data_IF_567322325110
#
_entry.id   IF_567322325110
#
_cell.length_a   1.000
_cell.length_b   1.000
_cell.length_c   1.000
_cell.angle_alpha   90.00
_cell.angle_beta   90.00
_cell.angle_gamma   90.00
#
_symmetry.space_group_name_H-M   'P 1'
#
loop_
_entity.id
_entity.type
_entity.pdbx_description
1 polymer ?
#
# COMPACT_ATOMS: atom_id res chain seq x y z
N UNK A 1 8.60 37.69 5.78
CA UNK A 1 8.44 37.25 6.93
C UNK A 1 7.21 36.05 7.26
N UNK A 2 7.96 34.79 7.51
CA UNK A 2 7.84 33.89 8.71
C UNK A 2 6.33 33.20 8.75
N UNK A 3 6.09 32.19 8.85
CA UNK A 3 6.77 31.03 9.49
C UNK A 3 6.60 29.70 8.82
N UNK A 4 7.75 29.21 8.21
CA UNK A 4 8.24 27.54 7.85
C UNK A 4 8.47 27.31 9.24
N UNK A 5 7.77 26.78 10.41
CA UNK A 5 8.18 26.77 11.74
C UNK A 5 8.33 25.29 11.80
N UNK A 6 9.06 24.45 10.73
CA UNK A 6 9.83 23.50 10.77
C UNK A 6 9.90 22.64 12.55
N UNK A 7 8.81 22.52 13.12
CA UNK A 7 8.73 21.65 14.55
C UNK A 7 9.75 20.46 14.36
N UNK A 8 10.91 20.60 14.58
CA UNK A 8 11.56 19.53 15.11
C UNK A 8 10.93 18.57 15.84
N UNK A 9 10.23 17.97 15.57
CA UNK A 9 10.15 16.67 16.31
C UNK A 9 11.10 15.75 16.61
N UNK A 10 11.26 16.03 18.09
CA UNK A 10 12.06 15.01 18.86
C UNK A 10 11.54 14.37 18.37
N UNK A 11 12.65 13.15 17.50
CA UNK A 11 11.72 11.81 17.19
C UNK A 11 12.04 10.63 17.99
N UNK A 12 11.00 10.61 18.83
CA UNK A 12 10.77 9.74 19.91
C UNK A 12 11.32 8.32 20.19
N UNK A 13 11.13 8.01 18.86
CA UNK A 13 11.05 6.89 18.43
C UNK A 13 12.23 6.35 17.59
N UNK A 14 12.91 5.13 17.40
CA UNK A 14 14.04 5.40 17.14
C UNK A 14 14.54 5.01 15.48
N UNK A 15 12.83 4.73 15.03
CA UNK A 15 12.39 3.87 13.82
C UNK A 15 10.95 4.32 13.48
N UNK A 16 10.53 4.63 12.86
CA UNK A 16 8.89 5.06 12.09
C UNK A 16 8.57 4.34 10.88
N UNK A 17 7.57 3.89 10.35
CA UNK A 17 6.85 2.70 9.70
C UNK A 17 5.44 3.84 9.26
N UNK A 18 5.53 4.02 7.87
CA UNK A 18 4.26 3.80 7.07
C UNK A 18 3.91 2.58 6.32
N UNK A 19 2.58 2.78 7.30
CA UNK A 19 1.69 1.89 6.44
C UNK A 19 0.97 2.37 5.34
N UNK A 20 0.76 1.86 4.55
CA UNK A 20 -0.56 1.59 3.19
C UNK A 20 -1.16 0.17 4.32
N UNK A 21 -2.38 0.86 4.36
CA UNK A 21 -3.37 -0.70 4.74
C UNK A 21 -4.84 -0.83 3.19
N UNK A 22 -4.50 -1.56 2.42
CA UNK A 22 -5.82 -1.53 1.15
C UNK A 22 -6.66 -2.21 1.71
N UNK A 23 -7.76 -2.00 1.99
CA UNK A 23 -9.17 -2.75 1.63
C UNK A 23 -10.09 -2.66 0.65
N UNK A 24 -11.31 -3.78 0.32
CA UNK A 24 -11.91 -3.58 -0.74
C UNK A 24 -13.51 -3.64 -0.09
N UNK A 25 -14.27 -4.30 -0.61
CA UNK A 25 -15.93 -4.73 -0.65
C UNK A 25 -15.87 -5.59 0.40
N UNK A 26 -16.71 -5.30 1.57
CA UNK A 26 -16.41 -6.53 3.18
C UNK A 26 -15.77 -6.51 3.47
N UNK A 27 -14.19 -6.01 3.45
CA UNK A 27 -12.99 -5.69 4.63
C UNK A 27 -13.21 -4.65 5.70
N UNK A 28 -14.06 -3.57 5.69
CA UNK A 28 -14.29 -2.75 6.82
C UNK A 28 -14.11 -2.99 7.91
N UNK A 29 -15.26 -4.59 8.51
CA UNK A 29 -14.81 -4.92 9.75
C UNK A 29 -12.89 -5.68 10.04
N UNK A 30 -12.24 -6.32 9.02
CA UNK A 30 -11.52 -6.51 9.11
C UNK A 30 -10.22 -5.94 9.19
N UNK A 31 -10.57 -4.34 8.38
CA UNK A 31 -9.44 -3.35 8.57
C UNK A 31 -9.83 -2.80 9.68
N UNK A 32 -10.44 -2.56 10.58
CA UNK A 32 -10.64 -1.96 11.76
C UNK A 32 -10.42 -3.07 12.91
N UNK A 33 -10.38 -4.35 12.69
CA UNK A 33 -9.09 -5.43 13.60
C UNK A 33 -7.98 -5.12 13.33
N UNK A 34 -7.75 -5.52 12.13
CA UNK A 34 -6.26 -4.84 12.08
C UNK A 34 -5.54 -3.57 12.57
N UNK A 35 -6.36 -2.63 12.33
CA UNK A 35 -5.86 -1.12 12.86
C UNK A 35 -5.80 -1.00 14.25
N UNK A 36 -6.84 -2.20 15.32
CA UNK A 36 -6.29 -2.20 17.03
C UNK A 36 -4.71 -3.38 17.05
N UNK A 37 -4.72 -3.74 16.35
CA UNK A 37 -3.59 -4.58 16.30
C UNK A 37 -2.56 -3.63 15.78
N UNK A 38 -2.32 -3.33 14.92
CA UNK A 38 -1.18 -2.60 14.06
C UNK A 38 -0.84 -1.08 14.92
N UNK A 39 -2.06 -0.48 15.25
CA UNK A 39 -1.45 0.66 15.61
C UNK A 39 -0.76 1.17 17.00
N UNK A 40 0.51 2.05 16.52
CA UNK A 40 1.00 2.47 17.33
C UNK A 40 1.45 4.29 17.17
N UNK A 41 1.72 5.10 18.20
CA UNK A 41 1.55 6.38 18.02
C UNK A 41 2.98 6.61 17.41
N UNK A 42 3.85 6.23 17.20
CA UNK A 42 4.79 6.66 16.31
C UNK A 42 4.90 6.03 15.27
N UNK A 43 3.97 5.78 14.60
CA UNK A 43 3.80 5.29 12.83
C UNK A 43 2.58 5.98 12.37
N UNK A 44 2.76 5.40 10.79
CA UNK A 44 1.81 6.80 10.31
C UNK A 44 0.60 5.67 9.70
N UNK A 45 -0.58 5.65 9.41
CA UNK A 45 -1.21 4.88 8.36
C UNK A 45 -2.06 5.67 7.18
N UNK A 46 -2.58 5.12 6.39
CA UNK A 46 -2.64 5.91 5.26
C UNK A 46 -4.14 4.13 4.52
N UNK A 47 -4.81 4.85 4.82
CA UNK A 47 -5.97 3.75 4.84
C UNK A 47 -6.84 4.18 3.44
N UNK A 48 -6.91 3.46 2.01
CA UNK A 48 -7.28 3.02 0.95
C UNK A 48 -8.42 2.00 1.27
N UNK A 49 -9.15 2.52 1.01
CA UNK A 49 -10.89 1.64 0.16
C UNK A 49 -10.88 1.70 -1.54
N UNK A 50 -11.24 0.80 -1.72
CA UNK A 50 -10.70 0.45 -3.00
C UNK A 50 -11.96 1.22 -3.80
N UNK A 51 -12.45 1.85 -4.96
CA UNK A 51 -13.53 2.52 -5.37
C UNK A 51 -14.61 1.04 -5.79
N UNK A 52 -14.76 0.38 -5.87
CA UNK A 52 -15.61 -0.97 -5.71
C UNK A 52 -16.41 -1.34 -4.35
N UNK A 53 -15.89 -0.86 -3.60
CA UNK A 53 -16.42 -0.93 -1.97
C UNK A 53 -17.75 -0.20 -1.81
N UNK A 54 -18.59 -0.33 -1.33
CA UNK A 54 -20.26 0.60 -1.01
C UNK A 54 -19.68 1.47 -0.38
N UNK A 55 -20.29 2.90 -1.00
CA UNK A 55 -19.99 4.50 -0.46
C UNK A 55 -20.05 3.99 1.14
N UNK A 56 -21.02 3.18 1.73
CA UNK A 56 -21.59 3.07 3.52
C UNK A 56 -20.27 2.55 3.89
N UNK A 57 -19.62 1.69 3.25
CA UNK A 57 -18.22 0.98 3.79
C UNK A 57 -17.21 2.08 3.84
N UNK A 58 -16.90 2.68 2.76
CA UNK A 58 -16.20 4.04 3.11
C UNK A 58 -16.29 4.77 3.88
N UNK A 59 -17.68 5.52 4.06
CA UNK A 59 -18.26 6.27 5.28
C UNK A 59 -17.86 5.89 6.52
N UNK A 60 -18.17 4.11 6.90
CA UNK A 60 -18.22 3.76 7.90
C UNK A 60 -16.84 3.69 8.38
N UNK A 61 -15.71 3.52 7.74
CA UNK A 61 -14.44 3.40 7.70
C UNK A 61 -13.88 5.14 8.11
N UNK A 62 -13.92 5.73 7.35
CA UNK A 62 -13.75 7.33 7.86
C UNK A 62 -14.44 7.77 9.21
N UNK A 63 -15.66 7.20 10.19
CA UNK A 63 -16.25 7.64 10.68
C UNK A 63 -15.69 7.32 12.01
N UNK A 64 -15.35 5.58 11.86
CA UNK A 64 -14.38 4.87 12.83
C UNK A 64 -12.88 5.46 12.75
N UNK A 65 -12.31 6.14 12.24
CA UNK A 65 -11.66 7.07 12.18
C UNK A 65 -11.25 8.58 12.76
N UNK A 66 -12.42 8.37 12.47
CA UNK A 66 -12.97 10.23 13.12
C UNK A 66 -13.27 10.23 14.53
N UNK A 67 -13.91 9.28 14.76
CA UNK A 67 -14.72 9.09 16.12
C UNK A 67 -13.38 8.24 17.00
N UNK A 68 -12.12 8.02 16.83
CA UNK A 68 -11.34 7.23 17.44
C UNK A 68 -10.69 8.44 18.28
N UNK A 69 -10.37 9.03 19.40
CA UNK A 69 -9.97 9.77 20.35
C UNK A 69 -8.58 9.78 19.69
N UNK A 70 -7.67 8.62 20.01
CA UNK A 70 -6.32 8.50 20.03
C UNK A 70 -5.99 9.19 18.69
N UNK A 71 -6.81 8.44 17.08
CA UNK A 71 -6.35 9.06 16.04
C UNK A 71 -6.17 10.68 15.78
N UNK A 72 -7.82 11.20 15.86
CA UNK A 72 -7.37 12.50 16.20
C UNK A 72 -6.73 13.17 17.22
N UNK A 73 -6.53 12.98 18.25
CA UNK A 73 -5.15 13.58 18.75
C UNK A 73 -4.10 13.89 18.47
N UNK A 74 -3.64 12.29 17.91
CA UNK A 74 -2.20 12.17 17.26
C UNK A 74 -2.20 12.65 15.36
N UNK A 75 -2.87 12.77 14.80
CA UNK A 75 -3.13 13.43 13.50
C UNK A 75 -2.29 12.26 12.89
N UNK A 76 -2.15 11.23 13.23
CA UNK A 76 -1.32 10.00 11.99
C UNK A 76 -1.67 8.88 11.34
N UNK A 77 -3.13 8.90 11.51
CA UNK A 77 -4.16 7.93 10.68
C UNK A 77 -4.96 8.78 9.45
N UNK A 78 -4.77 8.09 8.07
CA UNK A 78 -5.82 9.10 7.50
C UNK A 78 -6.56 8.28 6.36
N UNK A 79 -7.43 8.75 5.81
CA UNK A 79 -8.52 8.04 4.80
C UNK A 79 -8.80 8.61 3.54
N UNK A 80 -8.19 7.93 2.51
CA UNK A 80 -7.65 8.16 0.94
C UNK A 80 -9.61 8.60 0.63
N UNK A 81 -9.48 10.01 0.52
CA UNK A 81 -10.79 10.79 -0.06
C UNK A 81 -11.01 10.14 -1.57
N UNK A 82 -10.23 10.55 -2.65
CA UNK A 82 -10.59 10.54 -3.68
C UNK A 82 -10.51 8.94 -3.93
N UNK A 83 -11.17 7.83 -3.72
CA UNK A 83 -10.77 6.15 -4.20
C UNK A 83 -10.30 6.05 -5.41
N UNK A 84 -9.09 5.27 -5.59
CA UNK A 84 -8.66 4.64 -6.62
C UNK A 84 -9.65 3.41 -7.09
N UNK A 85 -9.74 3.16 -8.31
CA UNK A 85 -10.23 2.04 -8.80
C UNK A 85 -9.26 1.09 -8.69
N UNK A 86 -9.53 -0.23 -7.88
CA UNK A 86 -8.08 -1.10 -8.13
C UNK A 86 -8.72 -2.63 -9.48
N UNK A 87 -8.24 -2.50 -10.49
CA UNK A 87 -8.81 -3.72 -11.04
C UNK A 87 -7.68 -4.67 -10.50
N UNK A 88 -8.11 -6.07 -9.70
CA UNK A 88 -6.86 -7.09 -9.54
C UNK A 88 -6.24 -7.53 -10.70
N UNK A 89 -4.82 -7.56 -10.57
CA UNK A 89 -3.92 -7.78 -11.68
C UNK A 89 -3.27 -7.10 -12.00
N UNK A 90 -4.12 -5.86 -12.33
CA UNK A 90 -4.17 -4.74 -13.36
C UNK A 90 -3.01 -3.60 -12.87
N UNK A 91 -2.74 -2.84 -13.79
CA UNK A 91 -1.65 -1.74 -13.30
C UNK A 91 -1.96 -0.72 -12.22
N UNK A 92 -3.30 -0.86 -12.31
CA UNK A 92 -4.31 0.28 -11.32
C UNK A 92 -3.56 -0.19 -9.79
N UNK A 93 -3.40 -1.16 -9.34
CA UNK A 93 -2.82 -1.97 -7.92
C UNK A 93 -1.43 -1.45 -7.94
N UNK A 94 -0.54 -0.98 -8.65
CA UNK A 94 0.65 -0.64 -8.66
C UNK A 94 0.54 1.10 -8.57
N UNK A 95 -0.20 1.77 -9.39
CA UNK A 95 -0.35 2.95 -9.01
C UNK A 95 -1.32 3.31 -8.56
N UNK A 96 -1.69 2.60 -7.21
CA UNK A 96 -2.80 3.02 -6.00
C UNK A 96 -1.49 3.00 -4.83
N UNK A 97 -0.81 2.00 -4.89
CA UNK A 97 0.56 1.87 -4.01
C UNK A 97 1.57 3.13 -4.15
N UNK A 98 1.69 3.75 -5.42
CA UNK A 98 2.36 4.75 -6.05
C UNK A 98 1.91 6.08 -5.57
N UNK A 99 0.78 6.22 -5.89
CA UNK A 99 -0.18 6.91 -5.16
C UNK A 99 -0.11 7.37 -3.72
N UNK A 100 -0.79 6.49 -2.90
CA UNK A 100 -0.32 6.46 -1.56
C UNK A 100 1.33 6.50 -0.96
N UNK A 101 1.97 6.32 -1.64
CA UNK A 101 3.32 7.03 -1.32
C UNK A 101 3.80 8.20 -1.70
N UNK A 102 3.00 8.72 -2.53
CA UNK A 102 3.15 10.12 -2.89
C UNK A 102 2.70 11.18 -1.89
N UNK A 103 1.52 10.48 -0.99
CA UNK A 103 0.80 11.30 -0.64
C UNK A 103 1.54 10.82 0.75
N UNK A 104 2.17 9.99 1.61
CA UNK A 104 2.84 9.84 2.38
C UNK A 104 3.64 10.82 2.63
N UNK A 105 4.60 10.41 1.43
CA UNK A 105 5.89 11.57 1.66
C UNK A 105 5.63 12.70 1.31
N UNK A 106 4.46 13.41 0.91
CA UNK A 106 3.55 14.92 1.46
C UNK A 106 3.75 15.35 2.66
N UNK A 107 3.18 14.53 3.19
CA UNK A 107 2.13 14.58 4.97
C UNK A 107 3.45 13.95 6.07
N UNK A 108 4.97 13.29 6.07
CA UNK A 108 4.75 13.16 6.49
C UNK A 108 6.77 12.42 6.28
N UNK A 109 7.26 12.66 7.58
CA UNK A 109 8.85 11.87 7.26
C UNK A 109 8.63 10.13 8.04
N UNK A 110 9.13 9.56 7.31
CA UNK A 110 9.04 7.89 7.62
C UNK A 110 10.10 7.30 7.20
N UNK A 111 11.04 6.28 8.09
CA UNK A 111 11.97 5.60 7.78
C UNK A 111 11.36 4.64 6.75
N UNK A 112 10.40 3.52 7.09
CA UNK A 112 10.04 2.38 6.62
C UNK A 112 9.07 2.72 5.73
N UNK A 113 8.57 2.02 4.50
CA UNK A 113 7.11 1.80 3.94
C UNK A 113 7.02 0.39 4.05
N UNK A 114 5.07 0.04 4.40
CA UNK A 114 5.17 -1.42 4.11
C UNK A 114 3.75 -1.28 3.64
N UNK A 115 3.43 -2.12 3.02
CA UNK A 115 1.69 -2.70 2.09
C UNK A 115 1.07 -3.56 2.80
N UNK A 116 0.05 -3.39 3.19
CA UNK A 116 -0.90 -4.19 4.03
C UNK A 116 -2.74 -4.12 3.20
N UNK A 117 -2.73 -5.80 3.21
CA UNK A 117 -3.97 -5.27 2.70
C UNK A 117 -5.03 -5.72 3.99
N UNK A 118 -6.44 -5.77 4.08
CA UNK A 118 -6.85 -5.79 5.45
C UNK A 118 -7.22 -7.26 5.88
N UNK A 119 -7.17 -8.35 4.97
CA UNK A 119 -6.52 -10.00 5.30
C UNK A 119 -5.24 -10.16 5.74
N UNK A 120 -4.14 -9.12 5.61
CA UNK A 120 -2.99 -9.53 6.64
C UNK A 120 -3.31 -9.15 8.37
N UNK A 121 -2.18 -10.04 8.47
CA UNK A 121 -2.23 -9.53 10.13
C UNK A 121 -0.94 -9.77 10.87
N UNK A 122 -0.47 -8.85 11.78
CA UNK A 122 1.06 -8.93 12.52
C UNK A 122 1.23 -9.99 13.07
N UNK A 123 1.90 -10.50 13.16
CA UNK A 123 2.72 -11.85 13.68
C UNK A 123 3.59 -11.39 15.04
N UNK A 124 4.10 -9.74 15.15
CA UNK A 124 4.84 -9.47 15.45
C UNK A 124 4.49 -8.11 16.60
N UNK A 125 5.02 -7.61 17.65
CA UNK A 125 4.36 -6.26 18.11
C UNK A 125 5.04 -4.86 17.39
N UNK A 126 3.96 -4.04 17.47
CA UNK A 126 4.95 -3.03 17.03
C UNK A 126 6.43 -2.81 17.92
N UNK A 127 6.23 -2.86 18.96
CA UNK A 127 7.64 -2.18 19.62
C UNK A 127 8.63 -2.93 19.40
N UNK A 128 8.71 -4.96 19.43
CA UNK A 128 9.57 -5.49 18.72
C UNK A 128 9.85 -5.79 17.37
N UNK A 129 9.13 -4.55 16.64
CA UNK A 129 9.00 -4.41 15.15
C UNK A 129 10.37 -3.06 15.23
N UNK A 130 9.87 -1.85 16.31
CA UNK A 130 10.29 -1.06 15.78
C UNK A 130 11.90 -0.98 16.56
N UNK A 131 12.18 -1.89 17.65
CA UNK A 131 13.47 -2.23 18.18
C UNK A 131 14.11 -3.15 17.29
N UNK A 132 13.73 -3.78 16.16
CA UNK A 132 14.17 -4.60 15.28
C UNK A 132 15.00 -4.12 14.11
N UNK A 133 13.85 -3.06 13.37
CA UNK A 133 14.21 -2.30 12.29
C UNK A 133 15.47 -1.06 12.93
N UNK A 134 15.61 -0.93 13.93
CA UNK A 134 16.19 0.39 14.30
C UNK A 134 18.01 0.29 14.78
N UNK A 135 18.40 -1.13 14.17
CA UNK A 135 19.32 -1.70 14.04
C UNK A 135 19.83 -2.00 12.51
N UNK A 136 18.68 -1.79 11.63
CA UNK A 136 18.89 -1.91 10.39
C UNK A 136 19.21 -0.73 9.49
N UNK A 137 20.48 -1.41 8.76
CA UNK A 137 20.51 0.19 8.09
C UNK A 137 19.40 1.04 7.27
N UNK A 138 18.88 1.71 7.06
CA UNK A 138 17.87 2.61 6.50
C UNK A 138 18.39 2.28 4.50
N UNK A 139 19.22 2.42 4.16
CA UNK A 139 19.33 2.02 2.67
C UNK A 139 19.07 0.52 2.31
N UNK A 140 18.49 -0.39 2.95
CA UNK A 140 18.22 -1.46 2.23
C UNK A 140 16.68 -1.65 1.86
N UNK A 141 16.69 -2.50 1.39
CA UNK A 141 14.70 -2.78 1.03
C UNK A 141 14.70 -4.24 1.17
N UNK A 142 13.39 -4.55 1.71
CA UNK A 142 12.89 -5.87 1.83
C UNK A 142 12.14 -6.99 0.61
N UNK A 143 12.40 -6.72 -0.22
CA UNK A 143 11.32 -7.56 -1.46
C UNK A 143 11.63 -8.82 -1.62
N UNK A 144 10.91 -9.74 -1.60
CA UNK A 144 10.72 -10.69 -1.89
C UNK A 144 10.90 -11.11 -3.38
N UNK A 145 12.24 -11.60 -4.30
CA UNK A 145 12.40 -11.75 -5.65
C UNK A 145 12.92 -13.12 -5.70
N UNK A 146 12.45 -13.04 -7.01
CA UNK A 146 13.22 -14.16 -8.05
C UNK A 146 13.47 -14.18 -9.39
N UNK A 147 15.04 -14.18 -9.81
CA UNK A 147 15.10 -14.02 -11.15
C UNK A 147 14.54 -15.66 -12.30
N UNK A 148 14.23 -16.64 -11.75
CA UNK A 148 13.82 -17.47 -12.19
C UNK A 148 12.34 -17.12 -12.67
N UNK A 149 12.15 -17.00 -13.74
CA UNK A 149 10.53 -16.51 -14.43
C UNK A 149 10.20 -17.73 -15.19
N UNK A 150 10.74 -18.70 -15.41
CA UNK A 150 10.19 -19.95 -15.81
C UNK A 150 8.80 -19.31 -16.77
N UNK A 151 8.22 -20.10 -16.91
CA UNK A 151 6.59 -19.99 -17.78
C UNK A 151 5.91 -18.71 -17.26
N UNK A 152 6.43 -17.87 -16.16
CA UNK A 152 5.83 -16.42 -16.36
C UNK A 152 6.26 -15.53 -17.16
N UNK A 153 7.85 -15.81 -17.73
CA UNK A 153 7.95 -14.33 -18.79
C UNK A 153 7.03 -14.93 -20.25
N UNK A 154 6.37 -15.90 -20.17
CA UNK A 154 5.31 -16.38 -21.26
C UNK A 154 4.26 -15.64 -21.49
N UNK A 155 3.83 -16.31 -19.80
CA UNK A 155 2.20 -15.44 -19.44
C UNK A 155 1.87 -14.39 -18.71
N UNK A 156 3.45 -12.95 -18.59
CA UNK A 156 3.58 -12.11 -17.62
C UNK A 156 4.35 -10.78 -18.97
N UNK A 157 5.47 -11.25 -18.57
CA UNK A 157 6.09 -10.65 -19.49
C UNK A 157 5.85 -9.86 -20.93
N UNK A 158 5.49 -11.08 -21.79
CA UNK A 158 4.91 -11.11 -23.01
C UNK A 158 3.53 -10.39 -23.42
N UNK A 159 2.36 -10.56 -22.75
CA UNK A 159 0.98 -10.07 -22.90
C UNK A 159 1.63 -8.52 -22.97
N UNK A 160 0.66 -7.60 -23.50
CA UNK A 160 0.08 -6.91 -23.46
C UNK A 160 -1.68 -6.99 -22.55
N UNK A 161 -1.56 -5.95 -21.38
CA UNK A 161 -2.69 -6.11 -20.47
C UNK A 161 -3.56 -4.73 -20.86
N UNK A 162 -4.13 -4.97 -20.77
CA UNK A 162 -5.14 -3.50 -21.09
C UNK A 162 -6.18 -3.48 -19.48
N UNK A 163 -6.10 -2.32 -18.75
CA UNK A 163 -6.74 -2.24 -17.61
C UNK A 163 -8.10 -1.61 -17.87
N UNK A 164 -9.04 -1.81 -17.96
CA UNK A 164 -10.20 -0.79 -17.56
C UNK A 164 -10.26 0.30 -16.51
N UNK A 165 -9.48 -0.28 -15.73
CA UNK A 165 -9.84 0.71 -14.58
C UNK A 165 -8.90 2.04 -14.36
N UNK A 166 -8.33 2.08 -15.82
CA UNK A 166 -7.41 3.15 -16.12
C UNK A 166 -8.04 4.56 -17.07
N UNK A 167 -9.77 4.17 -17.28
CA UNK A 167 -10.13 4.95 -17.99
C UNK A 167 -11.49 4.83 -18.04
N UNK A 168 -11.80 3.60 -17.08
CA UNK A 168 -13.67 4.00 -17.06
C UNK A 168 -13.99 3.45 -15.26
N UNK A 169 -14.68 3.94 -14.36
CA UNK A 169 -15.30 3.39 -13.36
C UNK A 169 -15.92 2.57 -13.00
N UNK A 170 -16.61 1.56 -14.44
CA UNK A 170 -16.99 0.21 -14.51
C UNK A 170 -16.05 -0.63 -14.33
N UNK A 171 -16.06 -1.18 -13.07
CA UNK A 171 -14.94 -2.57 -12.42
C UNK A 171 -15.32 -3.59 -13.22
N UNK A 172 -14.36 -4.08 -13.96
CA UNK A 172 -14.49 -5.37 -14.82
C UNK A 172 -12.86 -5.76 -15.27
N UNK A 173 -12.46 -7.19 -15.34
CA UNK A 173 -11.39 -7.94 -15.45
C UNK A 173 -10.44 -7.07 -16.57
N UNK A 174 -9.20 -7.39 -16.12
CA UNK A 174 -8.15 -7.13 -17.30
C UNK A 174 -8.35 -7.70 -18.28
N UNK A 175 -8.14 -7.36 -19.87
CA UNK A 175 -8.14 -7.76 -20.67
C UNK A 175 -6.39 -8.42 -20.80
N UNK A 176 -6.92 -9.03 -21.92
CA UNK A 176 -5.27 -8.91 -22.50
C UNK A 176 -5.63 -8.64 -24.18
N UNK A 177 -4.54 -8.53 -24.85
CA UNK A 177 -4.07 -7.71 -26.25
C UNK A 177 -4.11 -9.20 -26.99
N UNK A 178 -4.52 -9.15 -28.14
CA UNK A 178 -4.60 -10.31 -29.13
C UNK A 178 -2.87 -10.39 -29.70
N UNK A 179 -2.59 -9.49 -29.60
CA UNK A 179 -0.58 -9.27 -30.28
C UNK A 179 0.00 -9.13 -28.76
N UNK A 180 1.27 -9.72 -28.66
CA UNK A 180 2.16 -9.72 -27.89
C UNK A 180 3.45 -9.04 -28.01
N UNK A 181 4.15 -8.32 -27.16
CA UNK A 181 5.33 -7.54 -27.12
C UNK A 181 6.56 -8.42 -26.75
N UNK A 182 7.62 -8.15 -27.55
CA UNK A 182 8.74 -8.52 -27.27
C UNK A 182 9.19 -7.86 -25.82
N UNK A 183 9.93 -9.01 -25.41
CA UNK A 183 10.92 -9.29 -23.70
C UNK A 183 11.77 -7.89 -23.65
N UNK A 184 11.32 -6.76 -22.94
CA UNK A 184 12.13 -5.62 -22.77
C UNK A 184 13.78 -6.02 -22.46
N UNK A 185 14.76 -5.28 -23.20
CA UNK A 185 16.16 -5.77 -23.15
C UNK A 185 17.30 -4.92 -22.27
N UNK A 186 16.57 -3.18 -22.15
CA UNK A 186 16.80 -2.63 -21.21
C UNK A 186 17.20 -2.70 -19.64
N UNK A 187 16.45 -3.56 -19.10
CA UNK A 187 16.40 -4.10 -17.62
C UNK A 187 16.34 -5.49 -17.68
N UNK A 188 16.87 -5.70 -16.52
CA UNK A 188 16.31 -7.51 -16.17
C UNK A 188 15.09 -7.41 -15.30
N UNK A 189 14.25 -8.32 -15.97
CA UNK A 189 13.23 -8.65 -15.02
C UNK A 189 12.68 -9.83 -13.67
N UNK A 190 12.42 -9.31 -13.01
CA UNK A 190 12.18 -10.48 -11.74
C UNK A 190 10.62 -10.59 -11.13
N UNK A 191 10.33 -11.82 -10.44
CA UNK A 191 9.29 -11.96 -10.27
C UNK A 191 9.14 -12.52 -8.68
N UNK A 192 7.97 -11.56 -8.05
CA UNK A 192 8.30 -10.97 -6.37
C UNK A 192 6.87 -11.02 -6.00
N UNK A 193 6.70 -11.46 -4.87
CA UNK A 193 5.54 -11.33 -4.04
C UNK A 193 5.14 -9.80 -3.48
N UNK A 194 4.01 -9.80 -3.94
CA UNK A 194 2.83 -8.54 -3.73
C UNK A 194 2.31 -8.76 -2.38
N UNK A 195 2.48 -8.40 -1.35
CA UNK A 195 1.39 -8.71 0.19
C UNK A 195 -0.01 -9.48 -0.08
N UNK A 196 -0.36 -10.37 0.86
CA UNK A 196 -1.53 -11.10 0.55
C UNK A 196 -2.79 -11.22 -0.11
N UNK A 197 -2.99 -10.27 -1.26
CA UNK A 197 -3.78 -11.17 -2.42
C UNK A 197 -2.83 -11.01 -3.43
N UNK A 198 -2.91 -12.82 -3.27
CA UNK A 198 -1.17 -13.01 -4.51
C UNK A 198 -1.59 -12.99 -5.94
N UNK A 199 -0.53 -12.11 -6.12
CA UNK A 199 0.15 -12.39 -7.22
C UNK A 199 1.71 -11.94 -7.08
N UNK A 200 2.66 -12.66 -7.59
CA UNK A 200 3.84 -12.16 -7.72
C UNK A 200 3.77 -11.04 -8.91
N UNK A 201 4.21 -9.56 -8.23
CA UNK A 201 4.64 -8.69 -9.05
C UNK A 201 6.22 -8.71 -9.98
N UNK A 202 5.62 -8.21 -11.33
CA UNK A 202 7.19 -8.10 -12.37
C UNK A 202 8.04 -6.58 -11.61
N UNK A 203 8.93 -6.55 -11.03
CA UNK A 203 10.05 -5.27 -11.00
C UNK A 203 10.79 -5.42 -12.29
N UNK A 204 10.25 -4.09 -12.75
CA UNK A 204 11.49 -3.62 -13.82
C UNK A 204 12.77 -3.07 -13.09
#
# INVERSE_FOLDING_TARGET
MSFFNTTNATNSYPVTFAYLISASKGDSGKLKRLMKALYHPGNYYLIHLDYGAPEAEHRDVVEYVAKDPVFGQLGNVWVVGKRNLVTYRGPTMISTTLHAMAMLLRTCQWDWFINLSASDYPLVTQDDMIQAFSHVPRHINFIHHSSQLGWKLYKRGKPIIIDPGLYSLKKSHIWMATKQRSIPTSFKLYTGVFSSFKPLTLFL
#
